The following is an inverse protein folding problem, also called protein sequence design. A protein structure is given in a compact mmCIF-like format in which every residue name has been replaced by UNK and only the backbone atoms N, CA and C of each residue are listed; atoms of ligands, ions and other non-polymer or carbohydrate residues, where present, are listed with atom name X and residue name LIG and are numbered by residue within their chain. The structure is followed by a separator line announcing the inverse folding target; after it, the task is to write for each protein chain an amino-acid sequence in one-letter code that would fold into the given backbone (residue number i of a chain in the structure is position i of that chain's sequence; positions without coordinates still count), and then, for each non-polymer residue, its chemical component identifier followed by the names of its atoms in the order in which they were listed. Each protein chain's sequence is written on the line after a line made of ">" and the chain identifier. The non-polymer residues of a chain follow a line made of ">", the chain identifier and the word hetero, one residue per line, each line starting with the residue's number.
data_IF_968836729121
#
_entry.id   IF_968836729121
#
_cell.length_a   1.000
_cell.length_b   1.000
_cell.length_c   1.000
_cell.angle_alpha   90.00
_cell.angle_beta   90.00
_cell.angle_gamma   90.00
#
_symmetry.space_group_name_H-M   'P 1'
#
loop_
_entity.id
_entity.type
_entity.pdbx_description
1 polymer ?
#
# COMPACT_ATOMS: atom_id res chain seq x y z
N UNK A 1 -21.45 -25.45 -20.08
CA UNK A 1 -21.79 -23.89 -19.91
C UNK A 1 -22.74 -23.11 -20.15
N UNK A 2 -23.84 -22.88 -19.03
CA UNK A 2 -24.76 -21.82 -19.70
C UNK A 2 -24.66 -20.55 -19.71
N UNK A 3 -25.22 -19.56 -20.66
CA UNK A 3 -25.17 -18.37 -21.26
C UNK A 3 -25.49 -17.81 -19.98
N UNK A 4 -26.45 -17.93 -19.70
CA UNK A 4 -27.06 -17.57 -18.29
C UNK A 4 -26.02 -16.90 -17.07
N UNK A 5 -25.20 -18.52 -16.90
CA UNK A 5 -24.30 -18.48 -15.66
C UNK A 5 -23.08 -17.62 -15.85
N UNK A 6 -22.52 -17.23 -17.30
CA UNK A 6 -21.35 -16.90 -17.70
C UNK A 6 -21.44 -15.23 -17.99
N UNK A 7 -22.87 -15.00 -18.19
CA UNK A 7 -23.46 -13.97 -18.08
C UNK A 7 -23.33 -12.90 -16.80
N UNK A 8 -23.52 -13.85 -15.68
CA UNK A 8 -23.59 -13.35 -14.83
C UNK A 8 -22.36 -13.52 -13.81
N UNK A 9 -20.73 -14.04 -13.95
CA UNK A 9 -20.14 -13.94 -13.95
C UNK A 9 -19.21 -12.70 -14.55
N UNK A 10 -19.73 -12.00 -15.65
CA UNK A 10 -19.04 -11.29 -16.51
C UNK A 10 -20.09 -10.15 -15.48
N UNK A 11 -21.19 -10.07 -15.14
CA UNK A 11 -21.64 -8.99 -14.69
C UNK A 11 -20.98 -8.94 -13.10
N UNK A 12 -20.93 -10.10 -12.55
CA UNK A 12 -20.00 -10.13 -10.79
C UNK A 12 -18.42 -9.23 -10.70
N UNK A 13 -18.12 -9.66 -12.24
CA UNK A 13 -16.51 -9.39 -12.18
C UNK A 13 -16.23 -7.46 -12.20
N UNK A 14 -17.46 -7.71 -13.51
CA UNK A 14 -17.61 -5.90 -13.41
C UNK A 14 -17.73 -5.54 -12.22
N UNK A 15 -18.52 -5.24 -12.24
CA UNK A 15 -18.99 -4.75 -10.02
C UNK A 15 -18.17 -4.98 -9.31
N UNK A 16 -17.19 -5.72 -9.25
CA UNK A 16 -15.74 -6.47 -8.46
C UNK A 16 -14.45 -5.10 -8.69
N UNK A 17 -14.37 -4.78 -9.76
CA UNK A 17 -13.70 -3.86 -10.49
C UNK A 17 -14.35 -2.61 -9.99
N UNK A 18 -15.38 -2.30 -10.40
CA UNK A 18 -15.63 -0.90 -9.80
C UNK A 18 -15.38 -0.56 -8.30
N UNK A 19 -15.89 -1.65 -7.32
CA UNK A 19 -15.68 -1.83 -5.84
C UNK A 19 -13.68 -1.59 -5.69
N UNK A 20 -13.00 -2.42 -6.65
CA UNK A 20 -11.99 -2.19 -6.17
C UNK A 20 -11.47 -1.30 -6.69
N UNK A 21 -11.77 0.00 -7.81
CA UNK A 21 -11.44 1.00 -8.08
C UNK A 21 -11.47 1.70 -7.05
N UNK A 22 -12.82 2.30 -6.17
CA UNK A 22 -12.65 2.85 -5.19
C UNK A 22 -11.78 2.36 -4.35
N UNK A 23 -11.92 1.13 -3.48
CA UNK A 23 -10.99 0.83 -2.46
C UNK A 23 -9.30 1.31 -2.92
N UNK A 24 -8.93 1.21 -4.33
CA UNK A 24 -7.33 1.29 -4.78
C UNK A 24 -7.32 2.90 -4.74
N UNK A 25 -8.52 3.82 -4.78
CA UNK A 25 -8.17 5.97 -4.20
C UNK A 25 -7.67 5.48 -2.45
N UNK A 26 -8.67 4.81 -2.11
CA UNK A 26 -8.24 4.80 -0.39
C UNK A 26 -7.19 4.79 -0.08
N UNK A 27 -6.98 3.58 -0.83
CA UNK A 27 -5.19 2.77 -0.60
C UNK A 27 -4.01 3.78 -0.95
N UNK A 28 -4.29 4.42 -2.46
CA UNK A 28 -3.44 5.14 -2.78
C UNK A 28 -3.05 6.71 -1.84
N UNK A 29 -4.42 6.95 -1.33
CA UNK A 29 -4.24 8.16 -0.21
C UNK A 29 -3.35 7.62 1.23
N UNK A 30 -4.16 6.51 1.36
CA UNK A 30 -3.57 5.80 3.01
C UNK A 30 -1.77 5.91 2.49
N UNK A 31 -1.53 5.50 1.28
CA UNK A 31 0.07 5.13 0.90
C UNK A 31 0.63 6.98 1.11
N UNK A 32 0.20 8.10 0.31
CA UNK A 32 0.46 9.32 0.35
C UNK A 32 0.88 10.20 1.61
N UNK A 33 -0.37 9.33 2.31
CA UNK A 33 -0.38 9.69 3.88
C UNK A 33 0.62 9.09 4.99
N UNK A 34 1.12 8.30 4.95
CA UNK A 34 2.09 7.09 5.05
C UNK A 34 3.10 7.61 4.68
N UNK A 35 3.48 8.21 3.54
CA UNK A 35 4.85 8.28 3.10
C UNK A 35 4.97 10.12 4.13
N UNK A 36 4.37 10.49 3.87
CA UNK A 36 4.25 12.40 4.52
C UNK A 36 4.46 12.04 5.63
N UNK A 37 4.06 11.25 6.64
CA UNK A 37 3.83 11.08 8.26
C UNK A 37 5.68 10.56 8.10
N UNK A 38 6.21 9.51 7.95
CA UNK A 38 7.24 8.84 7.53
C UNK A 38 8.28 10.11 7.87
N UNK A 39 8.28 11.13 6.42
CA UNK A 39 9.12 11.91 6.06
C UNK A 39 9.40 12.91 7.08
N UNK A 40 7.64 13.41 7.42
CA UNK A 40 7.84 14.32 8.78
C UNK A 40 8.68 14.04 10.24
N UNK A 41 8.13 12.73 10.59
CA UNK A 41 8.17 12.06 11.73
C UNK A 41 10.19 12.11 11.73
N UNK A 42 10.58 11.65 10.65
CA UNK A 42 12.39 11.52 10.10
C UNK A 42 12.52 13.11 10.46
N UNK A 43 11.94 13.92 9.82
CA UNK A 43 12.40 15.39 9.76
C UNK A 43 12.56 15.58 11.25
N UNK A 44 11.67 15.61 12.18
CA UNK A 44 11.05 16.32 13.47
C UNK A 44 12.51 15.54 14.23
N UNK A 45 12.53 14.26 14.51
CA UNK A 45 13.40 13.50 15.39
C UNK A 45 14.73 13.88 14.75
N UNK A 46 15.19 13.90 13.76
CA UNK A 46 16.77 14.72 13.16
C UNK A 46 16.49 15.94 13.81
N UNK A 47 15.80 16.74 13.79
CA UNK A 47 15.97 18.24 14.62
C UNK A 47 15.96 17.92 15.64
N UNK A 48 15.33 17.25 16.44
CA UNK A 48 15.52 17.22 17.89
C UNK A 48 16.77 16.59 18.35
N UNK A 49 17.05 14.92 18.19
CA UNK A 49 18.38 14.63 17.97
C UNK A 49 19.75 15.98 18.01
N UNK A 50 19.67 16.58 16.91
CA UNK A 50 20.45 18.04 16.37
C UNK A 50 20.55 18.62 18.11
N UNK A 51 19.61 19.03 18.20
CA UNK A 51 19.04 19.93 19.59
C UNK A 51 19.33 19.41 21.00
N UNK A 52 20.26 18.65 20.80
CA UNK A 52 20.70 17.38 21.94
C UNK A 52 19.48 16.62 23.01
N UNK A 53 17.84 16.95 22.14
CA UNK A 53 16.69 16.11 22.66
C UNK A 53 17.23 14.97 23.69
N UNK A 54 17.12 14.27 24.48
CA UNK A 54 17.21 12.78 24.50
C UNK A 54 16.09 11.68 23.81
N UNK A 55 16.39 10.72 23.15
CA UNK A 55 15.64 9.64 22.74
C UNK A 55 15.88 8.12 23.34
N UNK A 56 14.70 7.40 23.97
CA UNK A 56 14.93 6.14 23.58
C UNK A 56 14.95 5.09 22.91
N UNK A 57 15.79 4.58 22.88
CA UNK A 57 15.10 2.81 21.33
C UNK A 57 15.81 1.51 22.29
N UNK A 58 14.99 0.52 22.64
CA UNK A 58 15.58 -0.11 23.28
C UNK A 58 15.64 -0.55 24.76
N UNK A 59 15.79 0.58 25.17
CA UNK A 59 15.44 1.04 26.84
C UNK A 59 17.12 1.79 26.87
N UNK A 60 17.95 1.87 25.58
CA UNK A 60 18.93 3.08 25.73
C UNK A 60 18.55 4.36 25.38
N UNK A 61 19.04 5.38 26.40
CA UNK A 61 18.93 6.56 25.87
C UNK A 61 19.75 7.29 25.35
N UNK A 62 19.87 7.85 23.80
CA UNK A 62 20.43 8.20 22.84
C UNK A 62 19.96 10.00 23.51
N UNK A 63 21.69 10.66 23.54
CA UNK A 63 22.27 11.96 23.40
C UNK A 63 23.03 11.99 22.98
N UNK A 64 23.19 13.34 21.70
CA UNK A 64 24.16 13.91 21.58
C UNK A 64 25.08 12.95 20.25
N UNK A 65 24.30 12.03 19.94
CA UNK A 65 25.21 11.17 19.02
C UNK A 65 25.83 11.74 17.60
N UNK A 66 26.98 10.93 17.47
CA UNK A 66 27.83 11.77 16.45
C UNK A 66 26.97 11.44 15.27
N UNK A 67 27.03 12.97 14.39
CA UNK A 67 26.46 13.37 13.08
C UNK A 67 26.66 12.18 12.35
N UNK A 68 27.56 10.84 12.16
CA UNK A 68 27.76 10.17 11.05
C UNK A 68 26.76 9.01 11.67
N UNK A 69 26.22 8.85 12.16
CA UNK A 69 25.24 7.83 13.24
C UNK A 69 23.94 8.51 13.53
N UNK A 70 23.67 9.54 13.43
CA UNK A 70 22.09 10.53 13.59
C UNK A 70 21.26 9.91 12.44
N UNK A 71 21.45 9.75 11.13
CA UNK A 71 20.36 9.53 10.49
C UNK A 71 20.11 7.75 10.61
N UNK A 72 21.14 6.47 11.23
CA UNK A 72 20.59 5.30 10.82
C UNK A 72 20.07 5.74 12.82
N UNK A 73 20.57 6.11 13.79
CA UNK A 73 19.16 6.38 14.84
C UNK A 73 17.80 6.78 14.60
N UNK A 74 17.62 7.83 13.81
CA UNK A 74 16.75 8.24 13.37
C UNK A 74 15.70 7.29 12.50
N UNK A 75 16.32 6.43 12.15
CA UNK A 75 15.48 5.51 11.06
C UNK A 75 15.20 4.42 12.09
N UNK A 76 16.61 4.04 13.42
CA UNK A 76 15.52 3.03 13.73
C UNK A 76 14.23 3.77 14.99
N UNK A 77 14.65 4.77 14.91
CA UNK A 77 13.66 5.68 16.51
C UNK A 77 12.19 5.71 15.62
N UNK A 78 12.21 5.83 14.16
CA UNK A 78 11.16 6.16 13.39
C UNK A 78 10.90 4.55 12.89
N UNK A 79 11.65 3.60 13.20
CA UNK A 79 10.97 1.92 12.65
C UNK A 79 9.81 1.87 12.49
N UNK A 80 8.40 2.02 13.73
CA UNK A 80 7.22 1.67 13.49
C UNK A 80 6.31 2.45 12.28
N UNK A 81 6.87 3.78 11.98
CA UNK A 81 6.38 4.85 11.06
C UNK A 81 6.93 3.94 9.65
N UNK A 82 8.54 3.74 9.45
CA UNK A 82 8.72 3.16 8.68
C UNK A 82 7.81 2.00 8.28
N UNK A 83 7.38 1.05 9.23
CA UNK A 83 7.06 -0.48 8.84
C UNK A 83 5.53 0.24 8.29
N UNK A 84 4.77 1.28 8.66
CA UNK A 84 3.38 1.43 8.89
C UNK A 84 3.47 2.05 7.08
N UNK A 85 4.74 2.86 6.63
CA UNK A 85 4.86 3.05 5.48
C UNK A 85 4.72 2.13 4.46
N UNK A 86 5.76 1.26 5.03
CA UNK A 86 6.05 -0.36 3.92
C UNK A 86 4.81 -0.65 3.77
N UNK A 87 4.04 -0.71 4.70
CA UNK A 87 2.92 -1.11 4.81
C UNK A 87 1.51 -0.83 3.84
N UNK A 88 1.26 0.09 3.72
CA UNK A 88 0.73 1.17 3.52
C UNK A 88 1.15 1.54 1.41
N UNK A 89 2.38 1.18 0.96
CA UNK A 89 3.06 0.57 -0.34
C UNK A 89 2.80 -0.64 -0.57
N UNK A 90 2.82 -1.31 0.00
CA UNK A 90 2.92 -3.25 -0.03
C UNK A 90 1.10 -3.41 -0.50
N UNK A 91 0.30 -2.87 0.16
CA UNK A 91 -1.59 -2.83 0.04
C UNK A 91 -1.50 -2.45 -1.10
N UNK A 92 -1.09 -0.95 -1.58
CA UNK A 92 -1.26 -0.40 -2.63
C UNK A 92 -1.15 -1.51 -3.78
N UNK A 93 0.16 -1.69 -3.80
CA UNK A 93 0.51 -2.91 -4.96
C UNK A 93 -0.16 -4.06 -5.02
N UNK A 94 -0.73 -4.39 -3.65
CA UNK A 94 -1.62 -5.90 -4.11
C UNK A 94 -2.73 -5.61 -4.49
N UNK A 95 -3.50 -4.21 -4.13
CA UNK A 95 -4.71 -3.71 -4.69
C UNK A 95 -4.80 -3.98 -6.60
N UNK A 96 -3.73 -3.30 -6.73
CA UNK A 96 -3.37 -3.23 -7.93
C UNK A 96 -2.73 -4.91 -8.83
N UNK A 97 -2.39 -5.39 -8.35
CA UNK A 97 -2.65 -7.36 -8.88
C UNK A 97 -3.87 -7.66 -8.80
N UNK A 98 -4.80 -7.90 -7.80
CA UNK A 98 -6.04 -7.98 -7.84
C UNK A 98 -6.54 -7.42 -8.49
N UNK A 99 -6.87 -6.51 -8.79
CA UNK A 99 -7.07 -5.37 -9.84
C UNK A 99 -7.48 -6.33 -11.59
N UNK A 100 -5.92 -6.27 -11.93
CA UNK A 100 -5.35 -7.27 -12.98
C UNK A 100 -5.67 -8.63 -12.73
N UNK A 101 -5.88 -8.97 -11.83
CA UNK A 101 -6.23 -11.01 -12.21
C UNK A 101 -7.85 -10.66 -11.90
N UNK A 102 -8.60 -10.03 -11.61
CA UNK A 102 -10.15 -9.63 -12.15
C UNK A 102 -10.22 -9.63 -13.33
N UNK A 103 -9.54 -8.58 -13.95
CA UNK A 103 -9.52 -7.93 -15.55
C UNK A 103 -9.23 -9.38 -16.29
N UNK A 104 -8.01 -10.04 -16.04
CA UNK A 104 -7.46 -11.09 -16.69
C UNK A 104 -8.88 -12.39 -16.37
N UNK A 105 -9.85 -12.21 -15.25
CA UNK A 105 -10.53 -13.35 -15.43
C UNK A 105 -11.97 -12.86 -16.18
N UNK A 106 -12.10 -11.54 -16.19
CA UNK A 106 -13.34 -10.73 -16.84
C UNK A 106 -13.26 -11.13 -18.39
N UNK A 107 -11.99 -11.26 -18.60
CA UNK A 107 -11.19 -11.13 -20.53
C UNK A 107 -11.63 -12.58 -20.46
N UNK A 108 -11.54 -13.69 -20.40
CA UNK A 108 -11.58 -15.01 -19.91
C UNK A 108 -13.08 -15.19 -20.09
N UNK A 109 -14.10 -14.60 -19.36
CA UNK A 109 -15.25 -15.26 -19.27
C UNK A 109 -15.87 -14.59 -20.63
N UNK A 110 -15.84 -13.34 -20.87
CA UNK A 110 -16.08 -12.60 -22.51
C UNK A 110 -15.44 -13.20 -23.44
N UNK A 111 -14.85 -13.94 -23.43
CA UNK A 111 -14.02 -14.25 -24.65
C UNK A 111 -14.76 -16.01 -24.82
N UNK A 112 -15.65 -16.88 -23.40
CA UNK A 112 -16.20 -17.85 -23.71
C UNK A 112 -17.83 -17.67 -23.93
N UNK A 113 -18.06 -16.02 -23.35
CA UNK A 113 -19.32 -15.58 -23.99
C UNK A 113 -19.84 -15.38 -25.55
N UNK A 114 -18.66 -15.05 -26.28
CA UNK A 114 -18.81 -14.44 -27.72
C UNK A 114 -18.31 -16.10 -28.45
N UNK A 115 -17.93 -17.04 -27.71
CA UNK A 115 -18.12 -18.58 -28.75
C UNK A 115 -19.58 -18.84 -28.27
N UNK A 116 -20.03 -18.93 -27.08
CA UNK A 116 -21.85 -19.30 -27.03
C UNK A 116 -22.37 -18.78 -27.92
N UNK A 117 -21.87 -17.82 -28.29
CA UNK A 117 -23.15 -16.78 -29.44
C UNK A 117 -22.82 -17.22 -30.74
N UNK A 118 -22.05 -17.97 -31.45
CA UNK A 118 -21.13 -18.08 -32.71
C UNK A 118 -21.82 -20.12 -33.25
N UNK A 119 -22.57 -20.56 -31.95
CA UNK A 119 -22.99 -21.65 -31.75
C UNK A 119 -24.74 -21.68 -32.40
#
# INVERSE_FOLDING_TARGET
>A
MDVINVARQIQKKIHLLEEGRDTLELLALEKAQAIGKYEKEVAITLMALRAGKPFELEGETIKDPPVSIMEKLVKGICWEVSIANSLADAKYKIGIEKMKSIEAELNGYQSINKNLETI
#
